data_IF_814532297209
#
_entry.id   IF_814532297209
#
_cell.length_a   1.000
_cell.length_b   1.000
_cell.length_c   1.000
_cell.angle_alpha   90.00
_cell.angle_beta   90.00
_cell.angle_gamma   90.00
#
_symmetry.space_group_name_H-M   'P 1'
#
loop_
_entity.id
_entity.type
_entity.pdbx_description
1 polymer ?
#
# COMPACT_ATOMS: atom_id res chain seq x y z
N UNK A 1 9.24 -40.21 -33.69
CA UNK A 1 9.69 -39.88 -32.62
C UNK A 1 8.93 -39.28 -31.87
N UNK A 2 7.89 -39.94 -30.99
CA UNK A 2 7.78 -39.62 -30.05
C UNK A 2 8.42 -39.24 -28.52
N UNK A 3 8.73 -37.97 -28.37
CA UNK A 3 9.50 -38.04 -27.48
C UNK A 3 8.98 -37.64 -26.29
N UNK A 4 8.92 -38.15 -25.06
CA UNK A 4 7.94 -37.85 -22.88
C UNK A 4 7.98 -36.68 -22.91
N UNK A 5 7.09 -36.20 -22.68
CA UNK A 5 6.42 -34.85 -21.94
C UNK A 5 6.96 -34.40 -20.65
N UNK A 6 8.15 -33.37 -20.39
CA UNK A 6 7.89 -32.49 -19.06
C UNK A 6 6.48 -31.71 -18.98
N UNK A 7 6.48 -32.53 -17.60
CA UNK A 7 5.23 -31.20 -17.37
C UNK A 7 4.33 -31.53 -16.01
N UNK A 8 5.18 -32.11 -15.17
CA UNK A 8 4.61 -32.39 -13.95
C UNK A 8 3.85 -30.88 -13.55
N UNK A 9 2.87 -30.28 -13.51
CA UNK A 9 2.59 -28.94 -13.24
C UNK A 9 0.53 -29.24 -13.59
N UNK A 10 0.47 -29.49 -12.25
CA UNK A 10 -1.29 -29.18 -11.60
C UNK A 10 -1.26 -27.36 -11.95
N UNK A 11 -2.08 -27.12 -13.44
CA UNK A 11 -1.79 -25.74 -13.89
C UNK A 11 -3.00 -25.23 -12.81
N UNK A 12 -2.63 -24.24 -11.86
CA UNK A 12 -3.17 -23.74 -10.79
C UNK A 12 -4.18 -22.77 -11.56
N UNK A 13 -5.60 -23.25 -11.49
CA UNK A 13 -6.73 -22.91 -11.58
C UNK A 13 -7.29 -22.24 -10.57
N UNK A 14 -7.58 -20.89 -11.13
CA UNK A 14 -8.10 -19.90 -9.40
C UNK A 14 -9.52 -20.79 -9.42
N UNK A 15 -9.87 -21.34 -7.65
CA UNK A 15 -10.82 -21.56 -7.77
C UNK A 15 -12.00 -20.88 -8.01
N UNK A 16 -13.11 -21.15 -8.30
CA UNK A 16 -14.37 -20.25 -8.83
C UNK A 16 -15.19 -19.11 -7.67
N UNK A 17 -14.69 -19.54 -6.28
CA UNK A 17 -14.85 -18.70 -5.28
C UNK A 17 -13.61 -18.30 -4.67
N UNK A 18 -12.54 -18.01 -5.62
CA UNK A 18 -11.55 -17.12 -5.09
C UNK A 18 -11.92 -15.44 -5.26
N UNK A 19 -12.51 -15.23 -4.66
CA UNK A 19 -13.19 -13.68 -4.34
C UNK A 19 -13.34 -13.29 -3.05
N UNK A 20 -13.07 -11.89 -2.84
CA UNK A 20 -13.42 -11.30 -1.38
C UNK A 20 -14.84 -11.13 -1.20
N UNK A 21 -15.51 -11.09 -0.40
CA UNK A 21 -16.93 -11.31 -0.10
C UNK A 21 -16.55 -9.23 0.01
N UNK A 22 -17.93 -8.38 -0.62
CA UNK A 22 -18.27 -7.31 -0.27
C UNK A 22 -17.30 -6.50 1.24
N UNK A 23 -17.58 -7.18 2.15
CA UNK A 23 -17.27 -6.13 3.49
C UNK A 23 -15.60 -6.78 3.63
N UNK A 24 -14.91 -7.73 3.24
CA UNK A 24 -13.58 -8.18 2.97
C UNK A 24 -12.65 -7.41 1.93
N UNK A 25 -13.61 -6.92 0.90
CA UNK A 25 -12.75 -5.92 0.02
C UNK A 25 -12.26 -4.72 0.77
N UNK A 26 -13.76 -3.85 1.17
CA UNK A 26 -13.65 -2.59 2.18
C UNK A 26 -12.85 -3.05 3.27
N UNK A 27 -12.78 -3.28 4.31
CA UNK A 27 -11.95 -3.82 5.36
C UNK A 27 -10.38 -3.82 4.77
N UNK A 28 -10.06 -4.93 3.44
CA UNK A 28 -8.59 -4.64 3.16
C UNK A 28 -8.61 -3.15 2.78
N UNK A 29 -9.11 -2.47 2.13
CA UNK A 29 -8.69 -1.40 1.24
C UNK A 29 -9.13 -0.31 2.51
N UNK A 30 -9.40 -0.61 3.96
CA UNK A 30 -9.85 0.11 4.87
C UNK A 30 -8.29 0.48 5.95
N UNK A 31 -7.88 -1.04 5.85
CA UNK A 31 -6.55 -1.33 6.41
C UNK A 31 -5.18 -0.64 5.88
N UNK A 32 -5.16 -0.68 4.09
CA UNK A 32 -4.48 -0.26 3.65
C UNK A 32 -4.37 1.43 4.02
N UNK A 33 -5.19 1.43 3.55
CA UNK A 33 -5.64 3.32 4.07
C UNK A 33 -5.05 3.62 5.33
N UNK A 34 -5.25 2.89 6.29
CA UNK A 34 -4.67 2.87 7.92
C UNK A 34 -3.35 3.10 7.54
N UNK A 35 -2.68 2.34 7.71
CA UNK A 35 -1.28 1.59 7.69
C UNK A 35 -0.28 2.61 6.63
N UNK A 36 -0.56 3.37 5.99
CA UNK A 36 -0.54 4.34 4.29
C UNK A 36 -0.22 5.83 5.58
N UNK A 37 -1.36 6.11 6.17
CA UNK A 37 -1.75 7.19 6.70
C UNK A 37 -0.88 7.18 8.02
N UNK A 38 -0.95 5.78 8.73
CA UNK A 38 -0.05 6.11 10.19
C UNK A 38 1.27 5.72 9.82
N UNK A 39 1.70 5.26 8.35
CA UNK A 39 3.05 5.44 8.11
C UNK A 39 3.56 7.11 7.80
N UNK A 40 2.53 7.78 6.87
CA UNK A 40 2.92 9.12 6.86
C UNK A 40 2.78 9.99 7.82
N UNK A 41 2.52 9.30 9.16
CA UNK A 41 2.55 10.20 10.27
C UNK A 41 3.25 9.66 11.52
N UNK A 42 3.99 8.76 10.82
CA UNK A 42 5.02 8.76 11.72
C UNK A 42 6.54 9.40 10.81
N UNK A 43 6.25 9.44 9.56
CA UNK A 43 7.86 10.00 9.23
C UNK A 43 7.38 11.73 9.17
N UNK A 44 6.25 12.09 9.41
CA UNK A 44 5.37 13.75 9.35
C UNK A 44 5.42 14.30 10.59
N UNK A 45 5.18 13.53 11.27
CA UNK A 45 4.52 14.11 12.15
C UNK A 45 3.17 14.17 12.27
N UNK A 46 1.90 14.85 13.71
CA UNK A 46 1.45 15.71 13.20
C UNK A 46 1.58 17.04 13.28
N UNK A 47 0.67 18.15 12.32
CA UNK A 47 1.32 19.50 11.90
C UNK A 47 1.11 19.88 13.35
N UNK A 48 1.91 20.87 13.32
CA UNK A 48 2.41 21.44 14.89
C UNK A 48 1.31 22.86 15.04
N UNK A 49 0.91 22.99 14.02
CA UNK A 49 -0.16 24.33 13.94
C UNK A 49 -0.90 23.82 12.52
N UNK A 50 -2.22 25.31 12.61
CA UNK A 50 -2.98 25.55 11.80
C UNK A 50 -2.70 26.22 10.44
N UNK A 51 -2.33 25.83 9.56
CA UNK A 51 -1.67 27.03 8.44
C UNK A 51 -0.43 26.36 7.75
N UNK A 52 -0.04 25.04 8.73
CA UNK A 52 1.40 24.64 8.19
C UNK A 52 1.48 23.49 7.01
N UNK A 53 2.25 23.79 6.33
CA UNK A 53 2.39 22.40 4.94
C UNK A 53 3.58 21.81 4.70
N UNK A 54 3.64 20.39 4.59
CA UNK A 54 4.55 19.44 4.75
C UNK A 54 5.63 19.65 4.00
N UNK A 55 7.59 20.12 3.89
CA UNK A 55 7.98 19.72 2.77
C UNK A 55 8.94 19.14 3.34
N UNK A 56 9.26 18.10 1.72
CA UNK A 56 10.43 17.17 1.96
C UNK A 56 11.79 17.64 1.77
N UNK A 57 12.52 17.44 2.65
CA UNK A 57 14.17 17.55 2.69
C UNK A 57 14.68 16.83 1.51
N UNK A 58 14.25 15.48 1.62
CA UNK A 58 15.51 14.89 0.70
C UNK A 58 14.52 14.01 -0.61
N UNK A 59 15.19 13.44 -1.91
CA UNK A 59 14.18 12.98 -2.68
C UNK A 59 13.45 11.73 -2.52
N UNK A 60 14.29 10.88 -1.34
CA UNK A 60 13.06 9.68 -0.75
C UNK A 60 11.96 9.78 -0.23
N UNK A 61 12.09 11.42 0.58
CA UNK A 61 10.55 11.53 0.82
C UNK A 61 10.20 11.06 2.17
N UNK A 62 11.39 10.62 2.84
CA UNK A 62 11.07 10.01 4.49
C UNK A 62 11.16 10.94 5.62
N UNK A 63 11.94 12.16 4.89
CA UNK A 63 11.74 13.27 5.79
C UNK A 63 11.65 14.61 5.26
N UNK A 64 11.77 15.69 6.11
CA UNK A 64 10.73 16.58 5.77
C UNK A 64 10.70 17.31 6.89
N UNK A 65 10.35 18.99 6.72
CA UNK A 65 9.19 19.79 7.90
C UNK A 65 8.61 20.15 7.52
N UNK A 66 7.64 21.01 8.73
CA UNK A 66 6.57 21.66 8.82
C UNK A 66 6.94 23.32 8.84
N UNK A 67 6.35 23.87 7.64
CA UNK A 67 6.77 25.12 7.50
C UNK A 67 5.12 26.16 7.33
N UNK A 68 5.29 27.03 7.34
CA UNK A 68 4.09 27.81 6.80
C UNK A 68 3.89 27.80 5.06
N UNK A 69 2.34 27.68 5.09
CA UNK A 69 2.33 27.39 3.37
C UNK A 69 2.57 28.83 2.83
N UNK A 70 3.13 28.91 1.61
CA UNK A 70 3.66 30.12 1.01
C UNK A 70 2.74 30.17 -0.20
#
# INVERSE_FOLDING_TARGET
MVGPGYGGGARWARPGHYYWPRGGAIAAGAAIGLVTAATAAAWAGAAPAPGMCWYYTDPSRRQGFWDYCQ
#
